data_IF_405051968597
#
_entry.id   IF_405051968597
#
_cell.length_a   1.000
_cell.length_b   1.000
_cell.length_c   1.000
_cell.angle_alpha   90.00
_cell.angle_beta   90.00
_cell.angle_gamma   90.00
#
_symmetry.space_group_name_H-M   'P 1'
#
loop_
_entity.id
_entity.type
_entity.pdbx_description
1 polymer ?
#
# COMPACT_ATOMS: atom_id res chain seq x y z
N UNK A 1 20.47 -12.55 12.93
CA UNK A 1 18.97 -13.31 12.60
C UNK A 1 19.12 -13.38 11.33
N UNK A 2 18.62 -14.69 10.28
CA UNK A 2 19.01 -14.31 8.87
C UNK A 2 17.42 -13.77 8.58
N UNK A 3 17.84 -12.57 7.66
CA UNK A 3 16.74 -11.92 7.03
C UNK A 3 15.73 -12.50 6.17
N UNK A 4 15.15 -13.45 6.61
CA UNK A 4 13.89 -14.58 5.40
C UNK A 4 13.79 -13.53 4.38
N UNK A 5 14.24 -14.21 3.24
CA UNK A 5 13.59 -13.59 2.04
C UNK A 5 11.93 -13.72 1.62
N UNK A 6 10.81 -12.91 1.34
CA UNK A 6 9.56 -13.46 1.38
C UNK A 6 8.72 -13.19 -0.33
N UNK A 7 8.53 -14.00 -0.33
CA UNK A 7 7.54 -14.58 -1.93
C UNK A 7 6.85 -13.00 -1.54
N UNK A 8 6.72 -12.41 -2.93
CA UNK A 8 5.91 -11.43 -3.04
C UNK A 8 5.13 -11.30 -4.11
N UNK A 9 4.23 -10.83 -4.40
CA UNK A 9 3.24 -11.19 -5.70
C UNK A 9 3.47 -9.91 -7.09
N UNK A 10 4.51 -9.20 -6.57
CA UNK A 10 5.32 -8.25 -7.48
C UNK A 10 6.54 -8.88 -7.92
N UNK A 11 7.05 -9.84 -7.74
CA UNK A 11 7.95 -10.83 -8.56
C UNK A 11 7.60 -11.42 -9.32
N UNK A 12 6.11 -11.64 -9.87
CA UNK A 12 5.68 -11.75 -10.86
C UNK A 12 5.80 -10.62 -11.83
N UNK A 13 5.24 -9.52 -11.11
CA UNK A 13 5.46 -8.31 -12.10
C UNK A 13 6.78 -7.96 -12.64
N UNK A 14 7.62 -8.31 -12.14
CA UNK A 14 8.81 -7.62 -12.67
C UNK A 14 9.62 -9.01 -13.25
N UNK A 15 8.59 -10.23 -13.22
CA UNK A 15 8.84 -11.33 -14.41
C UNK A 15 9.05 -11.17 -15.80
N UNK A 16 7.05 -10.86 -15.39
CA UNK A 16 6.51 -9.99 -17.10
C UNK A 16 6.86 -8.48 -17.50
N UNK A 17 7.31 -7.85 -16.69
CA UNK A 17 8.32 -6.61 -17.38
C UNK A 17 9.17 -6.98 -17.60
N UNK A 18 10.37 -8.12 -17.73
CA UNK A 18 11.15 -8.69 -17.90
C UNK A 18 11.11 -9.47 -19.34
N UNK A 19 10.65 -10.07 -19.55
CA UNK A 19 9.68 -10.42 -20.82
C UNK A 19 8.93 -9.31 -21.78
N UNK A 20 8.02 -8.61 -21.65
CA UNK A 20 7.80 -7.73 -22.51
C UNK A 20 9.02 -6.30 -22.71
N UNK A 21 9.59 -6.26 -21.79
CA UNK A 21 10.47 -4.76 -22.20
C UNK A 21 11.83 -5.29 -22.79
N UNK A 22 12.17 -6.47 -22.53
CA UNK A 22 13.42 -6.80 -23.64
C UNK A 22 14.47 -6.28 -23.54
N UNK A 23 14.76 -5.31 -22.30
CA UNK A 23 15.64 -4.39 -22.37
C UNK A 23 15.57 -2.57 -22.85
N UNK A 24 14.00 -3.05 -23.31
CA UNK A 24 13.96 -1.51 -23.81
C UNK A 24 12.88 -0.21 -22.76
N UNK A 25 13.05 -0.56 -21.51
CA UNK A 25 12.90 -0.02 -20.77
C UNK A 25 13.36 -0.18 -19.47
N UNK A 26 13.85 0.54 -18.11
CA UNK A 26 14.16 0.42 -16.47
C UNK A 26 13.05 -0.21 -15.98
N UNK A 27 12.82 -0.98 -15.09
CA UNK A 27 12.06 -0.75 -14.27
C UNK A 27 11.85 0.07 -12.60
N UNK A 28 11.64 0.75 -12.48
CA UNK A 28 11.03 1.48 -11.40
C UNK A 28 10.00 1.01 -10.26
N UNK A 29 11.15 0.76 -9.14
CA UNK A 29 10.01 -0.14 -7.88
C UNK A 29 9.60 0.91 -7.02
N UNK A 30 8.54 1.12 -7.12
CA UNK A 30 7.84 2.02 -5.83
C UNK A 30 7.29 2.04 -5.00
N UNK A 31 7.33 2.54 -3.61
CA UNK A 31 6.38 2.26 -2.82
C UNK A 31 6.96 2.30 -1.16
N UNK A 32 6.31 2.26 0.16
CA UNK A 32 7.09 3.09 0.92
C UNK A 32 7.93 2.56 1.31
N UNK A 33 8.76 3.37 2.74
CA UNK A 33 9.76 2.57 3.41
C UNK A 33 10.05 1.75 3.97
N UNK A 34 10.72 0.23 3.85
CA UNK A 34 10.63 -1.06 5.03
C UNK A 34 9.52 -1.78 4.86
N UNK A 35 9.48 -1.82 3.64
CA UNK A 35 8.18 -3.25 2.41
C UNK A 35 8.74 -3.80 2.12
N UNK A 36 10.30 -3.93 1.71
CA UNK A 36 11.37 -4.61 1.26
C UNK A 36 11.58 -4.90 -0.09
N UNK A 37 11.52 -3.32 -0.90
CA UNK A 37 11.98 -3.18 -2.31
C UNK A 37 12.71 -3.73 -2.34
N UNK A 38 14.22 -3.44 -1.85
CA UNK A 38 15.60 -3.51 -2.25
C UNK A 38 15.69 -4.91 -2.14
N UNK A 39 14.92 -5.89 -1.31
CA UNK A 39 15.79 -7.25 -1.11
C UNK A 39 14.99 -8.07 -2.14
N UNK A 40 13.41 -7.75 -2.56
CA UNK A 40 12.99 -8.43 -3.51
C UNK A 40 13.70 -8.01 -5.35
N UNK A 41 13.73 -6.97 -5.04
CA UNK A 41 14.99 -6.58 -6.57
C UNK A 41 16.10 -7.48 -6.68
N UNK A 42 16.71 -7.31 -5.03
CA UNK A 42 18.23 -8.01 -5.14
C UNK A 42 18.02 -9.92 -5.71
N UNK A 43 16.78 -10.04 -4.71
CA UNK A 43 16.02 -11.56 -4.90
C UNK A 43 15.57 -12.06 -6.15
N UNK A 44 15.36 -11.30 -7.06
CA UNK A 44 14.62 -10.79 -8.33
C UNK A 44 16.13 -11.34 -9.12
N UNK A 45 16.95 -10.21 -9.16
CA UNK A 45 18.41 -10.20 -9.85
C UNK A 45 19.10 -11.83 -9.68
N UNK A 46 19.48 -11.93 -8.52
CA UNK A 46 19.90 -13.36 -8.35
C UNK A 46 19.48 -14.56 -8.94
N UNK A 47 18.12 -14.47 -9.30
CA UNK A 47 17.21 -15.90 -9.75
C UNK A 47 17.33 -15.76 -11.34
N UNK A 48 16.90 -14.67 -11.52
CA UNK A 48 16.55 -14.36 -13.19
C UNK A 48 17.87 -13.57 -13.95
N UNK A 49 19.32 -13.52 -13.71
CA UNK A 49 19.95 -13.20 -14.58
C UNK A 49 21.16 -14.22 -14.03
N UNK A 50 22.14 -13.97 -14.66
CA UNK A 50 23.63 -14.57 -14.82
C UNK A 50 24.03 -13.61 -13.86
N UNK A 51 24.49 -12.25 -13.74
CA UNK A 51 25.45 -11.79 -12.76
C UNK A 51 24.25 -10.65 -12.58
N UNK A 52 24.41 -10.03 -11.49
CA UNK A 52 24.43 -8.34 -10.90
C UNK A 52 24.81 -7.38 -10.48
N UNK A 53 24.60 -6.20 -10.84
CA UNK A 53 24.98 -5.33 -9.80
C UNK A 53 24.36 -4.23 -8.94
N UNK A 54 24.80 -4.35 -7.67
CA UNK A 54 23.54 -3.73 -6.66
C UNK A 54 24.48 -2.16 -6.14
N UNK A 55 23.88 -1.23 -6.50
CA UNK A 55 24.44 -0.21 -6.28
C UNK A 55 23.40 0.75 -5.13
N UNK A 56 23.56 0.55 -3.81
CA UNK A 56 22.98 1.62 -3.07
C UNK A 56 23.73 2.96 -2.89
N UNK A 57 22.96 3.96 -2.90
CA UNK A 57 23.45 5.53 -3.09
C UNK A 57 23.31 6.04 -2.10
N UNK A 58 22.77 5.49 -1.12
CA UNK A 58 22.79 5.93 0.50
C UNK A 58 24.51 5.77 0.93
N UNK A 59 24.99 4.54 0.51
CA UNK A 59 26.52 4.07 0.64
C UNK A 59 27.18 4.30 -0.48
N UNK A 60 27.19 4.25 -1.37
CA UNK A 60 27.54 4.65 -2.44
C UNK A 60 28.71 5.51 -2.51
N UNK A 61 30.12 5.40 -3.14
CA UNK A 61 31.27 5.95 -2.82
C UNK A 61 31.05 7.56 -3.34
N UNK A 62 31.80 8.75 -3.63
CA UNK A 62 31.52 9.61 -4.22
C UNK A 62 32.24 9.58 -6.00
N UNK A 63 33.25 8.69 -5.64
CA UNK A 63 33.75 8.17 -7.09
C UNK A 63 32.06 7.57 -8.04
N UNK A 64 31.86 6.49 -7.27
CA UNK A 64 30.63 5.95 -8.43
C UNK A 64 29.41 7.02 -8.32
N UNK A 65 29.17 7.69 -7.48
CA UNK A 65 27.91 9.17 -7.75
C UNK A 65 28.64 9.63 -8.62
N UNK A 66 29.86 10.42 -9.05
CA UNK A 66 30.43 11.03 -9.80
C UNK A 66 30.39 10.42 -11.70
N UNK A 67 30.44 9.14 -11.68
CA UNK A 67 30.09 8.36 -12.73
C UNK A 67 29.12 9.10 -13.83
N UNK A 68 27.98 9.41 -12.76
CA UNK A 68 26.81 9.69 -13.86
C UNK A 68 26.62 11.43 -13.60
N UNK A 69 28.05 11.95 -13.55
CA UNK A 69 27.82 13.61 -13.91
C UNK A 69 28.40 13.64 -15.50
N UNK A 70 28.80 12.43 -15.73
CA UNK A 70 29.26 12.40 -17.38
C UNK A 70 28.97 11.13 -18.53
N UNK A 71 28.03 11.30 -18.90
CA UNK A 71 27.42 10.31 -19.74
C UNK A 71 28.36 10.06 -20.94
N UNK A 72 29.35 10.43 -21.33
CA UNK A 72 30.03 10.77 -22.94
C UNK A 72 30.50 9.20 -23.01
N UNK A 73 31.20 9.01 -21.98
CA UNK A 73 31.66 7.79 -21.95
C UNK A 73 31.08 6.37 -21.40
N UNK A 74 30.18 5.93 -21.51
CA UNK A 74 29.57 4.60 -21.44
C UNK A 74 29.70 3.33 -20.80
N UNK A 75 31.47 2.94 -21.36
CA UNK A 75 32.02 2.15 -21.68
C UNK A 75 32.38 1.97 -20.24
N UNK A 76 33.41 3.34 -20.51
CA UNK A 76 34.01 3.29 -18.87
C UNK A 76 33.23 3.46 -17.59
N UNK A 77 31.77 3.49 -17.39
CA UNK A 77 30.62 3.62 -16.59
C UNK A 77 30.79 2.33 -16.18
N UNK A 78 30.88 1.13 -17.00
CA UNK A 78 30.47 0.02 -16.97
C UNK A 78 32.10 -0.95 -16.80
N UNK A 79 32.87 -0.24 -17.45
CA UNK A 79 34.04 -1.27 -16.61
C UNK A 79 34.88 -0.72 -15.73
N UNK A 80 34.20 0.65 -14.76
CA UNK A 80 34.40 1.16 -13.52
C UNK A 80 33.71 0.55 -12.44
N UNK A 81 32.49 0.34 -12.64
CA UNK A 81 30.94 -0.21 -11.83
C UNK A 81 31.69 -1.96 -11.95
N UNK A 82 31.92 -3.27 -13.18
CA UNK A 82 32.60 -4.25 -12.85
C UNK A 82 33.75 -4.21 -11.85
N UNK A 83 34.50 -3.17 -12.39
CA UNK A 83 35.99 -3.20 -10.88
C UNK A 83 35.56 -3.01 -9.44
N UNK A 84 34.52 -1.83 -9.48
CA UNK A 84 34.34 -1.46 -8.39
C UNK A 84 33.53 -2.29 -7.56
N UNK A 85 32.63 -3.38 -7.66
CA UNK A 85 32.07 -3.83 -7.42
C UNK A 85 32.20 -5.53 -7.52
N UNK A 86 33.44 -5.58 -7.89
CA UNK A 86 34.08 -7.19 -8.35
C UNK A 86 32.87 -7.92 -9.39
N UNK A 87 32.56 -7.79 -9.80
CA UNK A 87 31.34 -8.23 -10.79
C UNK A 87 31.76 -8.38 -12.14
N UNK A 88 31.48 -9.31 -12.83
CA UNK A 88 31.50 -9.41 -14.40
C UNK A 88 29.98 -9.15 -14.79
N UNK A 89 29.91 -8.60 -16.11
CA UNK A 89 28.62 -8.28 -16.27
C UNK A 89 28.24 -8.85 -17.54
N UNK A 90 27.66 -9.20 -18.48
CA UNK A 90 27.17 -9.96 -19.34
C UNK A 90 26.02 -9.59 -20.75
N UNK A 91 26.00 -8.93 -21.72
CA UNK A 91 25.30 -8.71 -22.54
C UNK A 91 23.66 -9.14 -22.49
N UNK A 92 22.54 -8.52 -21.87
CA UNK A 92 21.53 -9.02 -22.06
C UNK A 92 21.05 -10.34 -20.76
N UNK A 93 21.98 -10.69 -20.09
CA UNK A 93 22.33 -11.40 -19.08
C UNK A 93 22.51 -11.10 -17.95
N UNK A 94 22.43 -9.50 -18.06
CA UNK A 94 22.89 -8.66 -16.28
C UNK A 94 22.09 -7.87 -16.07
N UNK A 95 22.14 -7.21 -15.02
CA UNK A 95 21.12 -5.87 -14.45
C UNK A 95 21.96 -5.10 -13.45
N UNK A 96 21.55 -4.13 -13.85
CA UNK A 96 22.58 -3.04 -12.60
C UNK A 96 20.83 -2.59 -12.31
N UNK A 97 21.07 -2.79 -10.36
CA UNK A 97 20.10 -2.11 -10.00
C UNK A 97 20.64 -0.84 -9.33
N UNK A 98 19.49 0.14 -8.90
CA UNK A 98 19.95 1.64 -8.63
C UNK A 98 19.06 1.53 -7.36
N UNK A 99 19.56 1.16 -6.19
CA UNK A 99 18.99 1.26 -4.74
C UNK A 99 18.80 2.61 -4.04
N UNK A 100 17.88 3.18 -3.54
CA UNK A 100 17.56 4.65 -3.32
C UNK A 100 17.58 5.98 -4.17
N UNK A 101 17.41 5.49 -5.36
CA UNK A 101 18.02 6.36 -6.74
C UNK A 101 17.67 7.51 -6.78
N UNK A 102 16.83 8.55 -5.74
CA UNK A 102 17.17 9.69 -5.15
C UNK A 102 17.92 10.35 -4.49
N UNK A 103 19.31 9.52 -3.81
CA UNK A 103 20.37 9.97 -3.45
C UNK A 103 21.14 10.27 -4.72
N UNK A 104 20.87 9.90 -5.72
CA UNK A 104 22.04 10.28 -6.93
C UNK A 104 20.53 10.52 -8.41
N UNK A 105 19.92 11.91 -8.06
CA UNK A 105 19.29 12.17 -9.11
C UNK A 105 19.92 11.71 -10.92
N UNK A 106 20.88 12.46 -10.92
CA UNK A 106 22.11 12.13 -12.03
C UNK A 106 21.86 10.57 -12.77
N UNK A 107 21.96 9.57 -11.66
CA UNK A 107 21.95 8.60 -11.95
C UNK A 107 20.48 8.16 -12.60
N UNK A 108 19.63 8.57 -11.98
CA UNK A 108 18.05 8.25 -12.97
C UNK A 108 18.37 8.91 -13.66
N UNK A 109 18.83 10.11 -14.23
CA UNK A 109 18.22 10.65 -15.17
C UNK A 109 19.60 10.27 -16.22
N UNK A 110 20.47 9.85 -16.04
CA UNK A 110 21.16 8.51 -16.82
C UNK A 110 20.52 7.64 -17.44
N UNK A 111 19.50 6.70 -16.75
CA UNK A 111 18.50 5.78 -17.56
C UNK A 111 17.93 6.48 -18.99
N UNK A 112 17.78 7.27 -19.27
CA UNK A 112 17.67 7.39 -20.94
C UNK A 112 18.77 6.74 -21.50
N UNK A 113 20.24 7.13 -21.30
CA UNK A 113 21.21 6.68 -22.49
C UNK A 113 21.65 5.46 -21.80
N UNK A 114 21.53 4.95 -20.53
CA UNK A 114 21.36 3.55 -19.87
C UNK A 114 20.73 2.56 -20.76
N UNK A 115 19.54 2.70 -20.83
CA UNK A 115 18.52 1.83 -21.99
C UNK A 115 18.64 2.04 -23.49
N UNK A 116 19.07 3.21 -23.89
CA UNK A 116 19.68 3.40 -25.08
C UNK A 116 20.24 2.51 -25.66
N UNK A 117 21.59 2.13 -25.04
CA UNK A 117 22.98 1.11 -24.94
C UNK A 117 22.55 0.44 -25.16
N UNK A 118 21.29 -0.86 -24.41
CA UNK A 118 20.68 -2.02 -24.55
C UNK A 118 22.04 -3.23 -23.96
N UNK A 119 22.67 -2.68 -23.70
CA UNK A 119 23.25 -4.34 -22.98
C UNK A 119 23.23 -4.71 -22.05
N UNK A 120 22.29 -3.89 -21.12
CA UNK A 120 22.10 -4.70 -19.74
C UNK A 120 20.33 -4.25 -19.16
N UNK A 121 19.71 -4.69 -18.25
CA UNK A 121 18.75 -4.62 -17.87
C UNK A 121 19.19 -3.48 -16.59
N UNK A 122 18.19 -2.57 -16.51
CA UNK A 122 18.15 -1.14 -14.73
C UNK A 122 17.05 -2.00 -14.14
N UNK A 123 16.85 -2.16 -13.41
CA UNK A 123 15.99 -1.72 -11.92
C UNK A 123 16.22 -0.38 -11.53
N UNK A 124 15.30 0.52 -11.13
CA UNK A 124 15.58 1.43 -9.51
C UNK A 124 14.62 1.01 -8.44
N UNK A 125 14.89 1.53 -7.30
CA UNK A 125 14.04 1.60 -6.59
C UNK A 125 14.18 3.08 -5.03
N UNK A 126 13.45 3.34 -5.10
CA UNK A 126 12.86 4.47 -4.22
C UNK A 126 12.12 4.72 -3.62
N UNK A 127 11.92 5.77 -2.91
CA UNK A 127 10.62 6.54 -2.38
C UNK A 127 10.28 7.87 -3.02
N UNK A 128 8.98 7.56 -3.66
CA UNK A 128 8.90 8.82 -4.53
C UNK A 128 8.43 9.93 -3.80
N UNK A 129 8.04 10.13 -2.86
CA UNK A 129 8.27 11.53 -2.26
C UNK A 129 9.41 12.14 -2.20
N UNK A 130 11.11 11.37 -1.78
CA UNK A 130 12.15 11.83 -2.08
C UNK A 130 12.44 12.12 -3.55
N UNK A 131 11.91 10.89 -4.28
CA UNK A 131 11.75 11.20 -6.23
C UNK A 131 11.50 12.78 -6.65
N UNK A 132 10.29 13.33 -6.00
CA UNK A 132 9.88 14.36 -6.49
C UNK A 132 10.81 15.31 -6.24
N UNK A 133 11.34 15.36 -5.13
CA UNK A 133 11.91 16.70 -4.38
C UNK A 133 12.89 16.47 -5.32
N UNK A 134 13.94 15.34 -5.58
CA UNK A 134 15.51 15.39 -5.99
C UNK A 134 15.18 15.56 -7.62
N UNK A 135 14.18 15.27 -8.27
CA UNK A 135 13.58 15.65 -9.34
C UNK A 135 13.51 16.65 -10.30
N UNK A 136 13.73 18.33 -9.52
CA UNK A 136 13.45 19.34 -10.03
C UNK A 136 14.12 19.90 -10.69
N UNK A 137 14.92 19.45 -10.85
CA UNK A 137 16.45 19.80 -11.79
C UNK A 137 16.91 19.06 -12.70
N UNK A 138 16.20 17.83 -12.90
CA UNK A 138 16.85 16.73 -13.60
C UNK A 138 15.20 16.29 -14.73
N UNK A 139 15.42 16.17 -15.95
CA UNK A 139 14.67 15.21 -16.88
C UNK A 139 14.03 13.43 -16.27
N UNK A 140 13.02 13.67 -16.17
CA UNK A 140 12.29 12.16 -15.84
C UNK A 140 12.68 11.29 -16.94
N UNK A 141 13.01 10.54 -16.77
CA UNK A 141 13.14 9.23 -17.96
C UNK A 141 11.56 8.91 -18.99
N UNK A 142 12.09 8.93 -19.73
CA UNK A 142 10.43 8.26 -20.22
C UNK A 142 10.60 6.59 -20.66
N UNK A 143 11.27 5.91 -20.56
CA UNK A 143 12.04 5.10 -20.98
C UNK A 143 11.70 4.22 -19.10
N UNK A 144 10.90 4.47 -18.35
CA UNK A 144 10.44 3.94 -16.88
C UNK A 144 9.32 3.49 -17.02
N UNK A 145 9.36 1.58 -16.89
CA UNK A 145 8.20 1.28 -16.51
C UNK A 145 7.61 1.67 -15.16
N UNK A 146 6.62 1.46 -14.31
CA UNK A 146 6.60 1.72 -12.88
C UNK A 146 5.64 0.60 -12.35
N UNK A 147 6.27 0.26 -11.21
CA UNK A 147 5.23 -0.59 -10.68
C UNK A 147 5.21 -0.50 -9.41
N UNK A 148 4.01 -0.70 -8.58
CA UNK A 148 3.63 -0.02 -6.82
C UNK A 148 4.27 -1.52 -6.27
N UNK A 149 4.82 -0.89 -5.26
CA UNK A 149 5.16 -2.28 -4.11
C UNK A 149 4.23 -1.88 -2.66
N UNK A 150 3.46 -2.74 -2.54
CA UNK A 150 2.72 -2.47 -1.02
C UNK A 150 3.24 -2.78 0.22
N UNK A 151 2.48 -2.51 1.09
CA UNK A 151 3.27 -3.68 2.40
C UNK A 151 2.69 -5.25 2.04
N UNK A 152 3.07 -6.44 2.47
CA UNK A 152 2.42 -7.74 2.46
C UNK A 152 1.01 -7.38 2.77
N UNK A 153 0.40 -7.66 2.05
CA UNK A 153 -0.96 -8.43 1.93
C UNK A 153 -1.35 -9.71 2.71
N UNK A 154 -2.68 -9.65 2.45
CA UNK A 154 -3.18 -10.75 3.44
C UNK A 154 -3.14 -12.38 2.88
N UNK A 155 -2.81 -12.51 1.71
CA UNK A 155 -2.12 -13.63 1.07
C UNK A 155 -1.01 -13.53 1.23
N UNK A 156 0.12 -12.68 0.88
CA UNK A 156 1.40 -12.69 1.20
C UNK A 156 1.86 -13.34 2.52
N UNK A 157 0.95 -12.61 3.39
CA UNK A 157 1.26 -13.01 5.13
C UNK A 157 0.93 -14.22 5.44
N UNK A 158 -0.18 -14.97 4.66
CA UNK A 158 -0.41 -16.08 4.36
C UNK A 158 0.74 -17.18 4.15
N UNK A 159 1.35 -17.01 3.10
CA UNK A 159 3.04 -17.58 2.63
C UNK A 159 3.59 -17.55 3.44
N UNK A 160 3.96 -16.65 4.18
CA UNK A 160 4.98 -16.04 5.18
C UNK A 160 4.94 -17.25 6.36
N UNK A 161 3.54 -17.51 6.40
CA UNK A 161 2.90 -18.63 7.65
C UNK A 161 2.94 -19.47 7.39
N UNK A 162 3.28 -20.30 6.00
CA UNK A 162 3.60 -21.66 5.22
C UNK A 162 2.23 -22.05 5.04
N UNK A 163 1.36 -20.82 4.88
CA UNK A 163 -0.19 -21.04 3.95
C UNK A 163 -0.52 -21.06 2.78
N UNK A 164 -0.26 -21.73 1.77
CA UNK A 164 -0.10 -21.19 0.33
C UNK A 164 -1.78 -21.91 -0.25
N UNK A 165 -2.40 -22.50 0.40
CA UNK A 165 -3.67 -23.20 -0.35
C UNK A 165 -4.80 -22.28 0.21
N UNK A 166 -5.10 -21.75 1.81
CA UNK A 166 -6.02 -21.13 2.39
C UNK A 166 -6.81 -19.74 1.40
N UNK A 167 -5.92 -18.96 0.76
CA UNK A 167 -6.40 -17.96 -0.43
C UNK A 167 -6.52 -18.52 -1.40
N UNK A 168 -6.52 -19.18 -2.30
CA UNK A 168 -7.10 -19.63 -3.44
C UNK A 168 -8.06 -20.43 -3.01
N UNK A 169 -8.35 -21.48 -2.09
CA UNK A 169 -9.64 -22.03 -1.53
C UNK A 169 -11.03 -20.55 -1.49
N UNK A 170 -10.25 -20.14 -0.83
CA UNK A 170 -11.37 -18.35 -0.37
C UNK A 170 -11.64 -18.15 -1.78
N UNK A 171 -11.12 -17.95 -2.72
CA UNK A 171 -11.21 -17.40 -3.63
C UNK A 171 -12.43 -18.34 -4.52
N UNK A 172 -12.17 -19.51 -4.68
CA UNK A 172 -13.03 -20.55 -5.24
C UNK A 172 -14.59 -20.83 -4.56
N UNK A 173 -14.56 -20.06 -3.12
CA UNK A 173 -15.33 -20.35 -2.07
C UNK A 173 -16.22 -19.15 -3.19
N UNK A 174 -15.82 -17.89 -3.02
CA UNK A 174 -16.30 -16.56 -3.20
C UNK A 174 -17.01 -16.95 -4.67
N UNK A 175 -16.23 -17.36 -5.64
CA UNK A 175 -16.86 -17.07 -7.16
C UNK A 175 -17.69 -18.17 -6.77
N UNK A 176 -17.91 -19.56 -6.53
CA UNK A 176 -18.77 -19.65 -6.47
C UNK A 176 -20.15 -19.66 -5.37
N UNK A 177 -19.80 -18.76 -4.49
CA UNK A 177 -20.70 -18.09 -3.68
C UNK A 177 -21.15 -18.81 -2.33
N UNK A 178 -20.44 -19.78 -2.03
CA UNK A 178 -20.57 -20.72 -1.01
C UNK A 178 -20.27 -20.09 0.50
N UNK A 179 -21.08 -20.52 1.25
CA UNK A 179 -21.11 -20.16 2.77
C UNK A 179 -19.95 -21.52 3.04
N UNK A 180 -18.63 -20.98 4.13
CA UNK A 180 -17.88 -21.57 4.87
C UNK A 180 -18.33 -22.58 6.16
N UNK A 181 -19.31 -22.15 6.64
CA UNK A 181 -19.63 -22.42 8.12
C UNK A 181 -19.45 -21.67 8.93
N UNK A 182 -20.03 -21.70 10.06
CA UNK A 182 -19.67 -20.49 10.91
C UNK A 182 -18.12 -21.26 12.21
N UNK A 183 -17.62 -22.57 11.77
CA UNK A 183 -16.52 -22.78 12.48
C UNK A 183 -15.37 -22.67 11.52
N UNK A 184 -15.24 -22.13 10.36
CA UNK A 184 -14.32 -22.61 9.27
C UNK A 184 -14.06 -20.62 9.46
N UNK A 185 -15.62 -19.90 9.15
CA UNK A 185 -15.71 -18.14 9.28
C UNK A 185 -14.68 -18.39 10.33
N UNK A 186 -15.34 -18.50 11.66
CA UNK A 186 -14.21 -17.89 12.66
C UNK A 186 -12.58 -18.17 13.54
N UNK A 187 -12.29 -19.57 12.56
CA UNK A 187 -10.76 -19.35 12.46
C UNK A 187 -10.43 -18.92 11.09
N UNK A 188 -10.86 -18.29 10.18
CA UNK A 188 -10.24 -17.81 8.92
C UNK A 188 -10.45 -15.81 9.47
N UNK A 189 -11.50 -15.85 10.40
CA UNK A 189 -11.63 -14.34 11.11
C UNK A 189 -10.38 -14.13 12.53
N UNK A 190 -10.04 -15.16 12.71
CA UNK A 190 -8.73 -15.61 13.78
C UNK A 190 -7.48 -15.46 13.13
N UNK A 191 -7.20 -16.17 12.04
CA UNK A 191 -6.13 -15.91 11.17
C UNK A 191 -5.90 -14.26 10.40
N UNK A 192 -6.86 -13.45 10.23
CA UNK A 192 -7.42 -12.74 9.66
C UNK A 192 -7.04 -10.86 10.93
N UNK A 193 -7.59 -11.60 12.18
CA UNK A 193 -7.09 -10.87 13.29
C UNK A 193 -5.52 -10.50 13.80
N UNK A 194 -5.07 -11.90 13.64
CA UNK A 194 -3.25 -11.73 13.47
C UNK A 194 -2.98 -10.97 12.66
N UNK A 195 -3.19 -11.19 11.37
CA UNK A 195 -2.70 -10.27 10.61
C UNK A 195 -2.71 -9.02 10.46
N UNK A 196 -4.17 -8.18 11.04
CA UNK A 196 -4.25 -7.15 11.82
C UNK A 196 -3.39 -6.85 12.66
N UNK A 197 -3.02 -7.55 14.06
CA UNK A 197 -1.88 -7.12 14.49
C UNK A 197 -0.72 -7.08 13.88
N UNK A 198 -0.09 -8.30 12.99
CA UNK A 198 1.31 -8.15 13.23
C UNK A 198 1.25 -6.68 11.83
N UNK A 199 0.44 -6.87 11.04
CA UNK A 199 0.87 -6.19 9.65
C UNK A 199 1.06 -6.60 8.55
N UNK A 200 1.88 -6.05 7.58
CA UNK A 200 2.46 -6.58 6.75
C UNK A 200 3.60 -6.12 6.13
N UNK A 201 4.06 -5.28 6.99
CA UNK A 201 5.81 -4.75 7.19
C UNK A 201 6.77 -5.62 7.56
N UNK A 202 7.89 -6.57 6.64
CA UNK A 202 8.33 -7.97 6.27
C UNK A 202 9.18 -7.57 7.89
N UNK A 203 9.66 -6.67 8.43
CA UNK A 203 10.36 -7.22 9.57
C UNK A 203 9.76 -6.97 10.71
N UNK A 204 8.20 -6.85 10.69
CA UNK A 204 7.20 -7.01 11.71
C UNK A 204 6.82 -8.74 11.80
N UNK A 205 6.55 -8.93 10.38
CA UNK A 205 6.40 -10.47 10.23
C UNK A 205 7.52 -10.97 10.43
N UNK A 206 8.57 -10.94 10.32
CA UNK A 206 9.62 -11.33 10.53
C UNK A 206 10.10 -11.64 11.80
N UNK A 207 9.81 -10.78 12.66
CA UNK A 207 9.49 -10.77 13.99
C UNK A 207 8.76 -11.76 14.94
N UNK A 208 8.05 -11.71 14.46
CA UNK A 208 6.35 -12.57 14.64
C UNK A 208 6.91 -14.06 14.37
N UNK A 209 7.01 -14.22 13.62
CA UNK A 209 7.48 -15.68 12.85
C UNK A 209 9.26 -16.44 14.04
N UNK A 210 9.91 -15.42 14.12
CA UNK A 210 10.88 -15.83 14.96
C UNK A 210 10.74 -15.68 16.31
N UNK A 211 10.00 -15.02 17.01
CA UNK A 211 9.82 -14.93 18.57
C UNK A 211 8.07 -15.19 18.66
N UNK A 212 7.06 -15.43 17.81
CA UNK A 212 5.87 -15.36 18.14
C UNK A 212 5.38 -14.07 19.17
N UNK A 213 6.20 -13.63 19.47
CA UNK A 213 5.64 -12.11 20.53
C UNK A 213 5.34 -11.15 19.95
N UNK A 214 4.19 -10.49 20.37
CA UNK A 214 3.25 -9.23 19.14
C UNK A 214 4.10 -8.02 20.18
N UNK A 215 4.49 -8.25 21.62
CA UNK A 215 4.92 -7.12 22.28
C UNK A 215 6.50 -6.45 21.02
N UNK A 216 7.15 -7.39 20.83
CA UNK A 216 8.32 -7.66 20.48
C UNK A 216 7.63 -6.73 18.74
N UNK A 217 6.92 -7.07 18.08
CA UNK A 217 6.13 -7.00 16.87
C UNK A 217 6.06 -5.45 17.12
N UNK A 218 5.42 -4.76 18.32
CA UNK A 218 4.93 -3.54 18.43
C UNK A 218 5.95 -2.74 18.16
N UNK A 219 7.02 -3.34 18.80
CA UNK A 219 8.10 -2.66 18.99
C UNK A 219 8.97 -2.26 17.86
N UNK A 220 8.77 -3.25 16.84
CA UNK A 220 9.40 -2.72 15.80
C UNK A 220 8.86 -1.75 14.73
N UNK A 221 6.96 -1.97 14.70
CA UNK A 221 6.25 -0.93 13.93
C UNK A 221 6.54 0.11 14.74
N UNK A 222 6.59 0.39 16.10
CA UNK A 222 7.06 2.22 16.55
C UNK A 222 8.34 2.57 15.97
N UNK A 223 9.22 1.56 15.35
CA UNK A 223 10.61 2.36 15.18
C UNK A 223 10.08 2.52 13.32
N UNK A 224 9.30 1.70 13.02
CA UNK A 224 8.88 2.05 11.31
C UNK A 224 8.24 3.65 11.33
N UNK A 225 7.36 3.36 12.81
CA UNK A 225 6.46 4.74 12.64
C UNK A 225 6.76 6.18 12.68
N UNK A 226 8.51 5.84 13.81
CA UNK A 226 10.29 6.67 14.14
C UNK A 226 10.66 7.33 13.00
N UNK A 227 10.98 6.38 12.00
CA UNK A 227 11.34 6.59 10.53
C UNK A 227 10.75 7.29 9.75
N UNK A 228 9.12 7.08 9.50
CA UNK A 228 8.24 7.87 8.59
C UNK A 228 8.09 8.83 9.42
N UNK A 229 8.00 9.50 10.91
CA UNK A 229 8.05 10.80 11.42
C UNK A 229 9.60 11.59 10.86
N UNK A 230 10.24 10.77 11.24
CA UNK A 230 11.96 11.81 10.34
C UNK A 230 12.18 11.60 8.93
N UNK A 231 11.43 11.23 8.25
CA UNK A 231 11.60 10.95 6.92
C UNK A 231 10.51 12.18 6.44
N UNK A 232 9.34 12.37 6.78
CA UNK A 232 8.00 13.71 6.94
C UNK A 232 9.09 14.85 7.31
N UNK A 233 9.96 14.79 8.22
CA UNK A 233 10.43 16.17 9.16
C UNK A 233 11.62 16.40 7.78
N UNK A 234 12.31 15.59 7.18
CA UNK A 234 13.18 15.95 6.14
C UNK A 234 12.37 16.98 5.21
N UNK A 235 11.12 16.53 5.16
CA UNK A 235 10.56 17.09 4.00
C UNK A 235 9.86 18.12 4.43
N UNK A 236 9.31 18.38 5.21
CA UNK A 236 8.80 19.32 5.95
C UNK A 236 8.61 19.36 7.45
N UNK A 237 10.32 20.60 7.85
CA UNK A 237 10.51 20.79 8.95
C UNK A 237 9.53 21.37 10.03
N UNK A 238 7.97 21.81 9.57
CA UNK A 238 7.71 22.61 10.30
C UNK A 238 6.47 21.08 11.20
N UNK A 239 6.84 19.67 10.74
CA UNK A 239 6.42 18.39 11.48
C UNK A 239 4.84 18.78 10.82
N UNK A 240 4.45 19.53 9.59
CA UNK A 240 2.89 19.48 9.45
C UNK A 240 2.40 18.23 8.76
N UNK A 241 2.98 17.39 8.13
CA UNK A 241 3.04 16.25 7.17
C UNK A 241 2.67 15.13 8.77
N UNK A 242 3.58 15.24 9.54
CA UNK A 242 3.65 14.07 10.69
C UNK A 242 2.79 14.12 11.43
N UNK A 243 2.14 15.55 11.78
CA UNK A 243 0.83 15.36 12.73
C UNK A 243 -0.61 15.25 11.34
N UNK A 244 -0.48 15.42 10.34
CA UNK A 244 -1.47 15.08 9.20
C UNK A 244 -1.60 13.45 9.51
N UNK A 245 -0.57 12.65 9.35
CA UNK A 245 -0.22 11.40 9.26
C UNK A 245 -0.76 10.51 10.69
N UNK A 246 -0.20 11.01 12.07
CA UNK A 246 -0.63 10.83 12.77
C UNK A 246 -1.90 11.02 13.38
N UNK A 247 -2.68 11.79 12.75
CA UNK A 247 -4.23 12.05 13.17
C UNK A 247 -5.39 11.32 12.73
N UNK A 248 -4.60 10.28 11.40
CA UNK A 248 -5.38 9.34 10.85
C UNK A 248 -6.67 8.67 11.80
N UNK A 249 -6.16 8.57 12.82
CA UNK A 249 -6.93 7.07 13.40
C UNK A 249 -7.82 7.43 14.42
N UNK A 250 -7.32 8.79 15.12
CA UNK A 250 -8.96 9.65 15.77
C UNK A 250 -9.55 10.12 14.78
N UNK A 251 -9.42 10.50 13.32
CA UNK A 251 -10.40 11.23 12.55
C UNK A 251 -11.16 9.82 12.24
N UNK A 252 -10.32 9.26 11.68
CA UNK A 252 -11.65 7.70 11.29
C UNK A 252 -12.31 7.36 12.71
N UNK A 253 -11.80 7.41 13.52
CA UNK A 253 -12.68 7.05 15.16
C UNK A 253 -14.01 7.73 15.58
N UNK A 254 -13.90 8.70 14.93
CA UNK A 254 -15.06 10.09 14.94
C UNK A 254 -16.44 9.74 13.75
N UNK A 255 -15.82 8.66 12.74
CA UNK A 255 -16.80 8.43 11.61
C UNK A 255 -16.69 9.88 11.31
N UNK A 256 -16.18 10.48 10.85
CA UNK A 256 -16.33 11.83 9.93
C UNK A 256 -16.55 11.84 8.66
N UNK A 257 -16.98 11.98 8.17
CA UNK A 257 -17.68 11.90 6.06
C UNK A 257 -15.93 12.49 5.50
N UNK A 258 -15.30 13.11 6.24
CA UNK A 258 -14.06 13.33 5.56
C UNK A 258 -13.05 13.61 6.41
N UNK A 259 -11.71 13.67 5.83
CA UNK A 259 -10.56 13.96 6.33
C UNK A 259 -10.60 15.63 6.59
N UNK A 260 -10.10 15.74 7.88
CA UNK A 260 -10.11 17.10 8.29
C UNK A 260 -8.84 17.78 8.21
N UNK A 261 -7.97 18.11 7.41
CA UNK A 261 -6.64 18.74 7.89
C UNK A 261 -6.88 19.81 9.13
N UNK A 262 -7.18 21.08 8.81
CA UNK A 262 -7.15 22.04 9.99
C UNK A 262 -7.74 21.62 11.26
N UNK A 263 -8.04 20.54 11.39
CA UNK A 263 -7.96 19.53 13.24
C UNK A 263 -6.83 18.99 13.35
N UNK A 264 -6.05 18.82 12.17
CA UNK A 264 -4.50 18.42 13.05
C UNK A 264 -3.20 19.71 12.89
N UNK A 265 -3.08 20.10 11.67
CA UNK A 265 -2.60 21.69 11.66
C UNK A 265 -2.75 23.32 11.80
N UNK A 266 -3.74 23.29 12.26
CA UNK A 266 -4.50 24.43 12.39
C UNK A 266 -4.96 25.53 10.54
N UNK A 267 -5.36 26.40 10.81
CA UNK A 267 -6.06 26.62 9.91
C UNK A 267 -4.66 27.59 8.68
N UNK A 268 -5.00 27.45 7.51
CA UNK A 268 -4.42 27.39 6.36
C UNK A 268 -4.23 28.07 4.85
N UNK A 269 -3.69 28.26 4.06
CA UNK A 269 -4.10 28.55 2.70
C UNK A 269 -4.28 27.11 2.27
N UNK A 270 -5.71 26.74 1.61
CA UNK A 270 -5.87 25.52 0.54
C UNK A 270 -4.76 24.96 0.04
N UNK A 271 -3.49 25.63 -1.05
CA UNK A 271 -2.67 25.33 -1.74
C UNK A 271 -1.58 24.67 -0.68
N UNK A 272 -1.53 24.91 0.35
CA UNK A 272 -0.57 24.19 1.47
C UNK A 272 -0.76 23.78 2.32
N UNK A 273 -2.03 23.05 2.24
CA UNK A 273 -2.61 22.00 2.66
C UNK A 273 -2.79 20.68 1.32
N UNK A 274 -3.39 21.48 0.37
CA UNK A 274 -2.82 20.45 -1.05
C UNK A 274 -1.42 19.84 -1.01
N UNK A 275 -0.16 20.71 -1.06
CA UNK A 275 0.61 20.50 -1.18
C UNK A 275 1.08 19.35 0.03
N UNK A 276 0.82 19.70 1.26
CA UNK A 276 0.95 18.52 2.54
C UNK A 276 0.40 16.96 1.98
N UNK A 277 -1.28 17.00 1.81
CA UNK A 277 -1.74 16.30 1.36
C UNK A 277 -0.69 15.05 0.20
N UNK A 278 -0.54 15.97 -0.97
CA UNK A 278 0.40 15.39 -1.90
C UNK A 278 1.21 14.74 -1.91
N UNK A 279 2.00 15.64 -0.49
CA UNK A 279 3.55 15.08 0.02
C UNK A 279 2.98 13.55 0.99
N UNK A 280 2.04 13.40 1.30
CA UNK A 280 1.88 12.53 2.19
C UNK A 280 1.34 11.61 0.93
N UNK A 281 0.80 11.39 0.22
CA UNK A 281 0.18 10.72 -0.65
C UNK A 281 1.24 9.53 -1.68
N UNK A 282 2.43 10.90 -1.43
CA UNK A 282 3.65 10.77 -2.18
C UNK A 282 4.41 9.66 -1.06
N UNK A 283 4.29 9.67 0.10
CA UNK A 283 5.18 8.98 0.98
C UNK A 283 4.71 6.69 0.52
N UNK A 284 3.51 6.72 0.17
CA UNK A 284 3.05 6.00 -0.09
C UNK A 284 2.94 5.28 1.21
N UNK A 285 2.80 5.96 2.12
CA UNK A 285 2.54 5.69 3.80
C UNK A 285 0.65 5.62 3.93
N UNK A 286 0.44 6.20 3.03
CA UNK A 286 -1.43 6.05 3.35
C UNK A 286 -2.14 5.76 1.82
N UNK A 287 -3.54 5.65 2.09
CA UNK A 287 -4.31 5.36 1.19
C UNK A 287 -5.33 6.34 1.42
N UNK A 288 -5.47 6.84 0.06
CA UNK A 288 -6.72 8.36 -0.11
C UNK A 288 -7.44 7.40 -0.54
N UNK A 289 -8.98 7.25 0.20
CA UNK A 289 -9.96 7.88 -0.59
C UNK A 289 -10.54 8.92 -1.26
N UNK A 290 -10.72 9.17 -2.62
CA UNK A 290 -11.42 10.34 -3.14
C UNK A 290 -13.21 10.32 -3.10
N UNK A 291 -13.95 11.39 -2.71
CA UNK A 291 -15.21 11.68 -2.83
C UNK A 291 -15.32 11.80 -3.98
N UNK A 292 -16.75 11.13 -5.01
CA UNK A 292 -17.15 11.17 -5.91
C UNK A 292 -18.45 12.64 -6.10
N UNK A 293 -18.34 13.25 -6.67
CA UNK A 293 -19.59 13.90 -6.61
C UNK A 293 -20.98 13.39 -7.63
N UNK A 294 -20.56 12.50 -8.45
CA UNK A 294 -21.43 11.71 -8.95
C UNK A 294 -20.96 10.33 -9.41
N UNK A 295 -21.85 9.44 -8.78
CA UNK A 295 -21.27 8.10 -8.48
C UNK A 295 -21.84 7.17 -9.82
N UNK A 296 -20.48 7.42 -11.12
CA UNK A 296 -20.78 6.82 -12.63
C UNK A 296 -19.14 6.04 -12.51
N UNK A 297 -19.25 5.65 -13.40
CA UNK A 297 -18.17 4.39 -13.81
C UNK A 297 -16.49 4.97 -14.17
N UNK A 298 -17.04 6.38 -14.38
CA UNK A 298 -16.25 7.72 -14.35
C UNK A 298 -15.71 8.33 -13.28
N UNK A 299 -15.25 7.70 -12.21
CA UNK A 299 -15.27 8.28 -10.38
C UNK A 299 -14.76 9.29 -10.59
N UNK A 300 -12.65 9.00 -11.31
CA UNK A 300 -11.53 9.66 -11.44
C UNK A 300 -12.40 11.33 -12.45
N UNK A 301 -13.19 11.55 -13.37
CA UNK A 301 -13.37 12.48 -14.06
C UNK A 301 -14.54 13.77 -13.08
N UNK A 302 -15.16 13.01 -11.39
CA UNK A 302 -16.32 13.56 -10.86
C UNK A 302 -15.40 13.54 -9.39
N UNK A 303 -14.25 13.16 -9.16
CA UNK A 303 -13.15 13.16 -8.12
C UNK A 303 -13.31 14.20 -7.15
N UNK A 304 -13.75 14.99 -6.12
CA UNK A 304 -13.47 15.66 -5.37
C UNK A 304 -12.46 15.95 -4.52
N UNK A 305 -11.31 16.54 -5.42
CA UNK A 305 -10.17 16.53 -4.86
C UNK A 305 -9.81 17.65 -3.25
N UNK A 306 -11.36 18.23 -2.58
CA UNK A 306 -11.07 18.83 -1.90
C UNK A 306 -11.62 18.00 -0.51
N UNK A 307 -12.60 16.97 -0.87
CA UNK A 307 -13.17 15.60 0.02
C UNK A 307 -12.81 14.52 0.02
N UNK A 308 -12.29 13.82 1.09
CA UNK A 308 -10.93 12.68 0.94
C UNK A 308 -11.12 11.99 2.25
N UNK A 309 -10.70 10.50 2.62
CA UNK A 309 -10.83 10.15 3.58
C UNK A 309 -9.20 10.11 3.43
N UNK A 310 -8.33 9.99 4.41
CA UNK A 310 -6.98 8.79 4.82
C UNK A 310 -6.93 7.94 5.59
N UNK A 311 -6.70 6.99 4.87
CA UNK A 311 -5.76 5.43 5.44
C UNK A 311 -4.16 5.42 5.47
N UNK A 312 -4.34 4.63 6.70
CA UNK A 312 -2.78 4.09 6.82
C UNK A 312 -2.64 2.96 5.91
N UNK A 313 -1.36 2.91 5.28
CA UNK A 313 -0.72 2.02 4.19
C UNK A 313 -1.18 0.38 4.56
N UNK A 314 -1.04 0.26 5.94
CA UNK A 314 -0.31 -1.01 6.83
C UNK A 314 -1.41 -1.05 7.95
N UNK A 315 -2.24 -1.76 8.28
CA UNK A 315 -3.31 -1.86 9.34
C UNK A 315 -2.72 -2.27 10.21
N UNK A 316 -1.72 -3.26 10.76
CA UNK A 316 -0.60 -3.30 11.71
C UNK A 316 0.10 -1.93 11.96
N UNK A 317 0.47 -0.98 11.58
CA UNK A 317 0.80 0.27 11.63
C UNK A 317 0.01 1.32 12.30
N UNK A 318 -1.39 0.87 11.43
CA UNK A 318 -2.29 1.82 12.11
C UNK A 318 -2.88 1.20 13.63
N UNK A 319 -3.34 0.14 14.11
CA UNK A 319 -3.29 -0.48 15.33
C UNK A 319 -2.27 -0.01 16.46
N UNK A 320 -1.23 -0.29 15.99
CA UNK A 320 -0.05 1.05 16.73
C UNK A 320 -0.46 2.26 16.85
N UNK A 321 -0.45 3.23 15.80
CA UNK A 321 -0.38 4.24 15.79
C UNK A 321 -1.57 4.97 16.81
N UNK A 322 -2.83 4.03 16.99
CA UNK A 322 -4.00 4.61 17.19
C UNK A 322 -3.51 4.99 19.00
N UNK A 323 -2.77 3.71 19.34
CA UNK A 323 -2.30 4.34 20.97
C UNK A 323 -0.71 4.53 21.08
N UNK A 324 -0.47 5.25 19.94
CA UNK A 324 1.15 5.92 20.07
C UNK A 324 1.74 6.23 21.10
N UNK A 325 0.94 6.56 22.11
CA UNK A 325 1.20 7.13 23.65
C UNK A 325 1.47 6.25 24.79
N UNK A 326 0.79 4.94 24.12
CA UNK A 326 0.54 3.71 25.26
C UNK A 326 1.40 2.89 24.75
N UNK A 327 1.81 1.94 26.38
CA UNK A 327 2.38 0.32 26.06
C UNK A 327 1.71 -0.10 25.27
N UNK A 328 2.14 -1.65 24.55
CA UNK A 328 1.60 -2.76 23.92
C UNK A 328 0.54 -2.92 24.80
N UNK A 329 0.92 -3.37 26.07
CA UNK A 329 -0.18 -3.86 27.06
C UNK A 329 -1.36 -3.04 27.38
N UNK A 330 -1.49 -1.83 27.73
CA UNK A 330 -2.47 -0.60 27.47
C UNK A 330 -3.21 -0.44 25.79
N UNK A 331 -2.73 -1.09 25.11
CA UNK A 331 -3.28 -0.91 23.47
C UNK A 331 -4.72 -1.57 23.43
N UNK A 332 -5.67 -1.20 23.81
CA UNK A 332 -7.34 -1.64 23.88
C UNK A 332 -7.87 -2.41 22.66
N UNK A 333 -6.72 -1.85 21.58
CA UNK A 333 -7.28 -2.45 19.96
C UNK A 333 -6.55 -3.89 20.13
N UNK A 334 -5.36 -4.46 20.87
CA UNK A 334 -4.67 -5.13 21.09
C UNK A 334 -5.47 -6.47 21.72
N UNK A 335 -5.93 -5.88 23.29
CA UNK A 335 -6.35 -6.71 23.46
C UNK A 335 -8.33 -7.29 23.55
N UNK A 336 -8.91 -5.70 22.48
CA UNK A 336 -10.06 -6.75 21.61
C UNK A 336 -9.95 -7.75 20.51
N UNK A 337 -8.56 -7.55 20.08
CA UNK A 337 -8.87 -8.50 18.82
C UNK A 337 -8.29 -9.74 19.22
N UNK A 338 -7.01 -9.50 20.19
CA UNK A 338 -6.96 -11.36 20.51
C UNK A 338 -8.11 -11.80 21.88
N UNK A 339 -9.14 -11.15 22.09
CA UNK A 339 -10.10 -11.88 22.92
C UNK A 339 -11.16 -12.34 22.17
N UNK A 340 -11.55 -11.90 20.48
CA UNK A 340 -12.48 -12.55 19.71
C UNK A 340 -13.53 -11.59 20.51
N UNK A 341 -13.55 -10.43 21.41
CA UNK A 341 -14.69 -9.64 22.14
C UNK A 341 -14.76 -8.27 20.76
N UNK A 342 -15.07 -8.69 19.61
CA UNK A 342 -15.28 -7.53 18.61
C UNK A 342 -16.51 -6.59 19.27
N UNK A 343 -16.18 -5.10 19.79
CA UNK A 343 -16.82 -4.36 20.34
C UNK A 343 -17.40 -3.51 19.08
N UNK A 344 -18.66 -2.79 19.31
CA UNK A 344 -19.27 -1.98 18.33
C UNK A 344 -18.07 -1.01 17.91
N UNK A 345 -16.89 -0.56 18.40
CA UNK A 345 -16.16 0.54 18.26
C UNK A 345 -15.15 0.90 17.00
N UNK A 346 -15.26 -0.72 16.57
CA UNK A 346 -13.94 -1.02 16.10
C UNK A 346 -13.89 -1.15 14.45
N UNK A 347 -15.43 -0.46 13.93
CA UNK A 347 -15.66 0.01 12.57
C UNK A 347 -14.17 0.30 11.72
N UNK A 348 -13.79 1.45 12.29
CA UNK A 348 -12.69 2.11 12.05
C UNK A 348 -11.34 1.75 11.40
N UNK A 349 -11.10 0.53 12.19
CA UNK A 349 -10.04 -0.70 12.28
C UNK A 349 -9.90 -1.77 10.75
N UNK A 350 -11.38 -2.02 10.96
CA UNK A 350 -11.89 -3.18 9.85
C UNK A 350 -12.01 -2.14 7.98
N UNK A 351 -12.84 -0.70 8.22
CA UNK A 351 -12.76 0.35 7.21
C UNK A 351 -11.37 0.57 6.74
N UNK A 352 -10.17 0.66 7.58
CA UNK A 352 -8.62 1.01 6.88
C UNK A 352 -8.24 -0.26 6.74
N UNK A 353 -8.62 -1.58 7.18
CA UNK A 353 -8.27 -2.78 6.36
C UNK A 353 -8.29 -3.07 4.93
N UNK A 354 -10.04 -2.47 5.23
CA UNK A 354 -10.83 -3.08 3.82
C UNK A 354 -10.07 -1.82 2.49
N UNK A 355 -9.85 -0.48 2.91
CA UNK A 355 -8.79 0.34 1.88
C UNK A 355 -7.60 0.03 1.79
N UNK A 356 -6.82 -0.36 2.64
CA UNK A 356 -5.33 -1.62 2.54
C UNK A 356 -5.57 -2.65 1.76
N UNK A 357 -6.88 -3.60 1.98
CA UNK A 357 -6.52 -4.33 0.01
C UNK A 357 -7.51 -4.57 -0.73
N UNK A 358 -8.67 -3.75 -0.55
CA UNK A 358 -8.91 -2.94 -2.07
C UNK A 358 -7.58 -2.18 -3.05
N UNK A 359 -6.53 -1.64 -2.49
CA UNK A 359 -5.42 -1.02 -2.88
C UNK A 359 -4.43 -2.04 -3.53
N UNK A 360 -4.03 -2.66 -2.16
CA UNK A 360 -3.50 -3.90 -2.97
C UNK A 360 -3.89 -4.64 -4.23
N UNK A 361 -4.89 -4.73 -4.22
CA UNK A 361 -5.75 -5.53 -5.16
C UNK A 361 -5.60 -4.42 -6.39
N UNK A 362 -5.01 -3.21 -6.60
CA UNK A 362 -5.28 -3.19 -7.63
C UNK A 362 -6.17 -1.28 -7.75
N UNK A 363 -6.85 -1.69 -7.09
CA UNK A 363 -8.49 -0.63 -6.86
C UNK A 363 -8.22 0.82 -6.28
N UNK A 364 -8.17 1.77 -7.16
CA UNK A 364 -8.73 3.46 -6.98
C UNK A 364 -9.36 3.36 -5.65
N UNK A 365 -9.63 4.30 -4.85
CA UNK A 365 -10.58 4.52 -3.71
C UNK A 365 -11.31 5.02 -3.82
N UNK A 366 -12.58 5.22 -4.26
CA UNK A 366 -13.60 6.48 -4.21
C UNK A 366 -14.45 6.46 -2.91
N UNK A 367 -15.27 7.23 -2.70
CA UNK A 367 -16.18 7.07 -1.63
C UNK A 367 -17.60 7.98 -2.02
N UNK A 368 -18.82 7.56 -1.20
CA UNK A 368 -20.03 8.53 -1.20
C UNK A 368 -20.90 8.82 -0.20
N UNK A 369 -21.14 9.91 -0.12
CA UNK A 369 -22.43 10.48 0.40
C UNK A 369 -23.33 11.20 -0.26
N UNK A 370 -24.36 11.31 0.28
CA UNK A 370 -25.63 11.85 -0.06
C UNK A 370 -27.04 12.26 0.97
N UNK A 371 -27.67 12.65 0.87
CA UNK A 371 -28.63 13.36 2.25
C UNK A 371 -29.37 12.14 2.23
N UNK A 372 -29.70 11.89 3.92
CA UNK A 372 -30.38 11.02 4.25
C UNK A 372 -31.35 11.94 4.77
N UNK A 373 -31.47 12.89 5.30
CA UNK A 373 -32.73 13.78 5.85
C UNK A 373 -31.88 15.23 6.26
N UNK A 374 -32.57 15.90 6.46
CA UNK A 374 -32.23 17.80 6.30
C UNK A 374 -30.75 18.09 7.51
N UNK A 375 -30.57 16.95 8.54
CA UNK A 375 -29.42 17.19 9.25
C UNK A 375 -28.48 15.76 9.13
N UNK A 376 -28.82 15.28 8.58
CA UNK A 376 -27.78 13.52 8.37
C UNK A 376 -27.81 13.31 7.03
N UNK A 377 -26.54 12.28 6.47
CA UNK A 377 -26.27 11.71 5.58
C UNK A 377 -26.10 10.40 5.79
N UNK A 378 -26.32 9.82 4.26
CA UNK A 378 -26.28 8.31 4.02
C UNK A 378 -24.60 8.22 3.50
N UNK A 379 -23.62 7.45 3.65
CA UNK A 379 -22.32 6.76 2.98
C UNK A 379 -22.48 5.86 2.52
N UNK A 380 -21.37 5.25 1.31
CA UNK A 380 -20.94 4.61 0.89
C UNK A 380 -19.94 4.25 1.04
N UNK A 381 -18.79 3.50 2.08
CA UNK A 381 -17.54 3.53 2.54
C UNK A 381 -16.63 3.25 1.21
N UNK A 382 -16.88 2.65 0.26
CA UNK A 382 -16.39 3.11 -1.07
C UNK A 382 -17.08 2.27 -2.06
N UNK A 383 -16.51 2.70 -3.35
CA UNK A 383 -17.40 2.69 -5.07
C UNK A 383 -15.94 1.84 -5.56
N UNK A 384 -16.17 0.71 -6.22
CA UNK A 384 -15.60 0.39 -7.25
C UNK A 384 -16.19 0.43 -8.60
N UNK A 385 -15.37 0.76 -10.01
CA UNK A 385 -16.00 0.31 -10.91
C UNK A 385 -15.92 -1.11 -11.82
N UNK A 386 -16.88 -1.65 -12.27
CA UNK A 386 -16.51 -3.09 -12.91
C UNK A 386 -17.01 -2.94 -14.08
N UNK A 387 -16.71 -2.75 -14.96
CA UNK A 387 -17.15 -3.21 -16.39
C UNK A 387 -17.72 -1.43 -16.39
N UNK A 388 -18.81 -1.37 -16.99
CA UNK A 388 -19.82 0.24 -17.21
C UNK A 388 -20.44 0.30 -15.88
N UNK A 389 -20.30 -0.42 -14.50
CA UNK A 389 -21.25 -0.51 -13.65
C UNK A 389 -20.21 -0.14 -12.00
N UNK A 390 -21.23 0.05 -11.12
CA UNK A 390 -20.65 0.45 -9.87
C UNK A 390 -20.95 -0.88 -8.84
N UNK A 391 -19.96 -1.23 -8.20
CA UNK A 391 -20.10 -1.91 -6.99
C UNK A 391 -19.82 -1.21 -5.86
N UNK A 392 -20.93 -0.91 -5.26
CA UNK A 392 -20.78 0.33 -3.95
C UNK A 392 -20.76 -0.95 -2.39
N UNK A 393 -19.47 -0.47 -1.78
CA UNK A 393 -19.11 -1.48 -0.50
C UNK A 393 -19.24 -0.40 1.13
N UNK A 394 -20.15 -1.32 2.09
CA UNK A 394 -20.16 -0.73 2.69
C UNK A 394 -19.46 -1.80 4.05
N UNK A 395 -18.72 -1.07 5.36
CA UNK A 395 -17.89 -1.93 5.99
C UNK A 395 -18.61 -2.16 7.08
N UNK A 396 -19.10 -3.21 7.99
CA UNK A 396 -19.63 -3.21 8.96
C UNK A 396 -18.85 -4.26 10.08
N UNK A 397 -18.34 -4.00 11.30
CA UNK A 397 -17.97 -4.65 12.37
C UNK A 397 -18.86 -4.88 12.92
N UNK A 398 -20.19 -4.94 13.45
CA UNK A 398 -21.12 -5.18 13.68
C UNK A 398 -22.55 -4.31 13.47
N UNK A 399 -23.73 -4.70 14.10
CA UNK A 399 -25.06 -4.43 13.74
C UNK A 399 -25.20 -4.30 11.77
N UNK A 400 -25.09 -5.45 11.68
CA UNK A 400 -25.04 -5.62 9.93
C UNK A 400 -26.42 -6.62 9.72
N UNK A 401 -27.17 -6.38 10.49
CA UNK A 401 -28.75 -6.43 9.95
C UNK A 401 -29.42 -5.79 9.36
N UNK A 402 -28.91 -4.42 9.58
CA UNK A 402 -29.33 -2.81 8.85
C UNK A 402 -28.29 -2.14 8.29
N UNK A 403 -28.40 -2.45 6.92
CA UNK A 403 -27.10 -1.50 5.81
C UNK A 403 -28.09 -0.13 4.54
N UNK A 404 -28.77 0.42 5.76
CA UNK A 404 -29.70 1.42 5.38
C UNK A 404 -29.30 2.30 4.20
N UNK A 405 -28.33 2.69 4.44
CA UNK A 405 -27.35 3.55 3.33
C UNK A 405 -26.87 2.85 2.06
N UNK A 406 -26.48 1.54 2.11
CA UNK A 406 -26.70 0.40 0.75
C UNK A 406 -27.36 0.22 0.22
N UNK A 407 -28.69 -0.18 1.27
CA UNK A 407 -30.29 -0.26 0.17
C UNK A 407 -30.80 1.77 -0.29
N UNK A 408 -30.38 2.23 0.34
CA UNK A 408 -30.76 3.69 -0.36
C UNK A 408 -30.20 3.90 -1.37
N UNK A 409 -28.73 3.82 -1.50
CA UNK A 409 -27.86 3.98 -2.90
C UNK A 409 -28.34 3.17 -4.06
N UNK A 410 -28.47 1.61 -3.65
CA UNK A 410 -29.16 0.86 -4.68
C UNK A 410 -30.42 1.17 -5.19
N UNK A 411 -31.19 1.53 -3.91
CA UNK A 411 -32.33 1.95 -5.18
C UNK A 411 -32.58 3.74 -5.62
N UNK A 412 -31.72 4.43 -5.46
CA UNK A 412 -31.70 5.54 -5.76
C UNK A 412 -30.49 5.35 -7.44
N UNK A 413 -29.81 4.76 -7.36
CA UNK A 413 -28.70 4.79 -8.36
C UNK A 413 -29.25 3.21 -9.15
N UNK A 414 -30.54 2.27 -9.17
CA UNK A 414 -30.42 0.94 -9.98
C UNK A 414 -29.64 0.48 -11.00
N UNK A 415 -30.05 1.55 -12.02
CA UNK A 415 -29.12 1.05 -13.54
C UNK A 415 -27.62 1.36 -13.12
N UNK A 416 -27.09 2.10 -12.33
CA UNK A 416 -25.72 2.00 -12.34
C UNK A 416 -25.19 1.09 -11.67
N UNK A 417 -25.86 0.22 -10.77
CA UNK A 417 -25.27 -1.20 -9.75
C UNK A 417 -25.03 -2.32 -10.34
N UNK A 418 -23.77 -3.31 -10.03
CA UNK A 418 -23.71 -4.47 -10.60
C UNK A 418 -23.49 -5.17 -9.60
N UNK A 419 -23.04 -5.15 -8.58
CA UNK A 419 -22.89 -6.42 -7.30
C UNK A 419 -22.37 -5.38 -6.28
N UNK A 420 -24.11 -4.68 -5.36
CA UNK A 420 -23.76 -4.21 -4.02
C UNK A 420 -23.28 -5.39 -3.00
N UNK A 421 -21.89 -5.06 -2.12
CA UNK A 421 -21.46 -5.72 -1.14
C UNK A 421 -21.76 -5.51 0.61
N UNK A 422 -21.68 -6.03 1.61
CA UNK A 422 -21.55 -5.93 2.33
C UNK A 422 -20.38 -6.50 3.06
N UNK A 423 -19.35 -5.51 4.01
CA UNK A 423 -18.10 -6.67 3.68
C UNK A 423 -18.53 -6.82 5.67
N UNK A 424 -18.19 -7.52 6.48
CA UNK A 424 -18.20 -7.81 7.36
C UNK A 424 -17.58 -9.03 8.59
N UNK A 425 -17.98 -8.91 9.75
CA UNK A 425 -17.58 -10.73 10.50
C UNK A 425 -17.83 -11.84 10.36
N UNK A 426 -19.23 -12.02 9.76
CA UNK A 426 -20.00 -12.87 9.32
C UNK A 426 -19.59 -14.16 8.34
N UNK A 427 -20.22 -14.94 8.13
CA UNK A 427 -19.84 -15.63 6.69
C UNK A 427 -20.61 -15.29 5.65
N UNK A 428 -20.17 -15.78 3.89
CA UNK A 428 -20.75 -15.29 3.04
C UNK A 428 -22.13 -15.89 3.02
N UNK A 429 -23.32 -15.10 2.48
CA UNK A 429 -24.78 -15.02 2.67
C UNK A 429 -24.96 -13.83 1.82
N UNK A 430 -26.46 -14.09 1.04
CA UNK A 430 -27.11 -13.10 0.38
C UNK A 430 -28.44 -12.71 1.05
N UNK A 431 -28.42 -11.04 0.79
CA UNK A 431 -29.84 -10.67 1.19
C UNK A 431 -30.29 -9.89 0.16
N UNK A 432 -31.38 -10.21 -0.38
CA UNK A 432 -31.94 -9.83 -1.68
C UNK A 432 -30.81 -9.67 -2.82
N UNK A 433 -30.51 -8.91 -3.22
CA UNK A 433 -29.34 -8.32 -4.28
C UNK A 433 -27.71 -8.26 -3.42
N UNK A 434 -27.96 -7.86 -1.96
CA UNK A 434 -26.45 -7.52 -1.68
C UNK A 434 -25.92 -9.15 -1.41
N UNK A 435 -24.25 -9.05 -1.75
CA UNK A 435 -23.97 -9.93 -1.16
C UNK A 435 -23.12 -9.45 0.16
N UNK A 436 -23.20 -10.24 1.24
CA UNK A 436 -22.63 -9.90 2.69
C UNK A 436 -21.19 -10.69 2.74
N UNK A 437 -20.27 -10.39 2.76
CA UNK A 437 -18.70 -11.19 2.78
C UNK A 437 -18.10 -10.69 4.02
N UNK A 438 -17.44 -11.76 4.07
CA UNK A 438 -16.64 -12.15 5.32
C UNK A 438 -15.33 -11.14 4.90
N UNK A 439 -14.65 -10.29 5.89
CA UNK A 439 -13.49 -8.92 5.57
C UNK A 439 -12.49 -9.95 4.45
N UNK A 440 -12.09 -11.45 5.48
CA UNK A 440 -10.65 -11.64 4.32
C UNK A 440 -10.76 -11.86 3.13
N UNK A 441 -12.65 -12.23 2.60
CA UNK A 441 -12.73 -11.80 1.28
C UNK A 441 -12.71 -10.80 0.36
N UNK A 442 -12.22 -9.37 1.05
CA UNK A 442 -12.19 -8.07 0.05
C UNK A 442 -11.48 -8.25 -0.76
N UNK A 443 -9.96 -9.15 -0.61
CA UNK A 443 -8.99 -9.16 -1.90
C UNK A 443 -9.52 -9.43 -2.96
N UNK A 444 -10.94 -10.02 -3.50
CA UNK A 444 -11.16 -10.65 -4.56
C UNK A 444 -12.21 -9.58 -4.99
N UNK A 445 -12.47 -8.73 -4.68
CA UNK A 445 -13.65 -7.63 -4.66
C UNK A 445 -12.42 -6.99 -6.13
#
# INVERSE_FOLDING_TARGET
MENMVFKRKIYSQMAEWKEISKGSTALLVEGARRIGKSTIVEEFAKNEYESYILIDFNEASKEVKALFDDLMNIDFIFLFLQNAYNKTLHERKSVIIFDEVQQCPKARQAIKYLVKDGRYDYIETGSLISIHKSTKDISIPSEEHRIEMFPMDYEEFRWAMGDTASVPLLRQVFDKKISLGEGVNRLKMRELRLYMLVGGMPQAVNAYLNTNNLQQVDTIKRQILQLYADDFRKIDPSGKISKLFMSIPAQLSRNQLRYQPTSAVGRMAAEKIDELILNLEDSKTVNIAYHTDDPNVGMPLTANINKYKLYIGDTGLFVTLAFWDKDYTENIIYQKLLSDKLSTNMGYVFENLVAQMLRASGNRLFYYTFPKDATHSYEIDFLLSRGNKLCPIEVKSSGYKTHASLDAFCQKFSDRIVHPYLVYTKDLQKDGQTLLIPIYMTPFL
#
